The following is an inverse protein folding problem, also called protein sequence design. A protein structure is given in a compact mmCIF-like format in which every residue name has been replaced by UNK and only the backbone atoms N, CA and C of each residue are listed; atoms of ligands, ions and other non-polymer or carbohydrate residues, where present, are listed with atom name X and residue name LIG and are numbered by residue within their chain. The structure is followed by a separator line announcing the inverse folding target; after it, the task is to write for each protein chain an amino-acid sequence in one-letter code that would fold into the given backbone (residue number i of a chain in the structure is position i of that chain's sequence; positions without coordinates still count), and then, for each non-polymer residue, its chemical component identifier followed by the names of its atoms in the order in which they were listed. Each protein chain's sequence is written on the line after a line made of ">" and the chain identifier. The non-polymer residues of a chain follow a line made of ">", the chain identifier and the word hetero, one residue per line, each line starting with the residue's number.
data_IF_076557739589
#
_entry.id   IF_076557739589
#
_cell.length_a   1.000
_cell.length_b   1.000
_cell.length_c   1.000
_cell.angle_alpha   90.00
_cell.angle_beta   90.00
_cell.angle_gamma   90.00
#
_symmetry.space_group_name_H-M   'P 1'
#
loop_
_entity.id
_entity.type
_entity.pdbx_description
1 polymer ?
#
# COMPACT_ATOMS: atom_id res chain seq x y z
N UNK A 1 10.61 3.31 -4.32
CA UNK A 1 9.17 3.11 -3.72
C UNK A 1 8.42 2.75 -4.94
N UNK A 2 8.00 1.82 -5.16
CA UNK A 2 6.65 1.35 -6.18
C UNK A 2 5.58 1.08 -5.39
N UNK A 3 4.59 1.88 -6.04
CA UNK A 3 2.86 2.08 -5.81
C UNK A 3 2.20 1.81 -6.92
N UNK A 4 1.57 0.83 -6.96
CA UNK A 4 0.41 0.23 -8.00
C UNK A 4 -0.65 0.41 -7.92
N UNK A 5 -1.76 0.90 -8.33
CA UNK A 5 -3.34 1.23 -7.90
C UNK A 5 -3.85 0.16 -9.05
N UNK A 6 -4.81 -0.32 -8.54
CA UNK A 6 -5.80 -1.99 -9.57
C UNK A 6 -6.21 -2.78 -8.62
N UNK A 7 -6.68 -3.20 -9.41
CA UNK A 7 -7.89 -4.61 -8.71
C UNK A 7 -7.13 -5.97 -8.59
N UNK A 8 -6.49 -6.44 -6.89
CA UNK A 8 -5.49 -6.88 -7.10
C UNK A 8 -5.86 -8.34 -7.44
N UNK A 9 -5.35 -9.29 -7.26
CA UNK A 9 -5.10 -11.00 -7.42
C UNK A 9 -4.96 -11.01 -5.95
N UNK A 10 -6.28 -10.60 -4.96
CA UNK A 10 -6.54 -11.33 -3.71
C UNK A 10 -7.37 -10.62 -2.96
N UNK A 11 -8.56 -10.68 -4.21
CA UNK A 11 -9.69 -10.03 -3.08
C UNK A 11 -10.20 -10.85 -2.04
N UNK A 12 -9.78 -12.02 -2.31
CA UNK A 12 -10.27 -13.47 -0.90
C UNK A 12 -9.00 -12.90 0.50
N UNK A 13 -8.35 -12.70 -0.13
CA UNK A 13 -7.52 -12.02 1.42
C UNK A 13 -7.65 -10.80 1.73
N UNK A 14 -8.08 -9.74 1.04
CA UNK A 14 -8.43 -8.79 1.03
C UNK A 14 -9.89 -8.30 2.07
N UNK A 15 -11.19 -9.48 1.45
CA UNK A 15 -12.64 -9.48 1.91
C UNK A 15 -12.44 -9.94 3.03
N UNK A 16 -11.26 -11.14 3.71
CA UNK A 16 -11.28 -11.73 4.82
C UNK A 16 -10.53 -10.54 6.07
N UNK A 17 -10.15 -9.60 5.39
CA UNK A 17 -9.71 -8.17 6.32
C UNK A 17 -10.77 -7.20 6.37
N UNK A 18 -11.88 -7.32 5.72
CA UNK A 18 -12.57 -6.36 5.53
C UNK A 18 -12.84 -5.11 4.66
N UNK A 19 -11.58 -5.64 4.33
CA UNK A 19 -11.48 -4.43 2.61
C UNK A 19 -12.54 -3.98 1.80
N UNK A 20 -13.01 -2.82 1.86
CA UNK A 20 -13.42 -2.27 0.37
C UNK A 20 -12.89 -2.28 -0.87
N UNK A 21 -13.56 -3.73 -1.48
CA UNK A 21 -13.69 -3.91 -2.97
C UNK A 21 -13.45 -2.51 -3.89
N UNK A 22 -14.54 -1.79 -3.72
CA UNK A 22 -14.82 -0.58 -4.71
C UNK A 22 -14.05 0.22 -4.19
N UNK A 23 -13.34 0.59 -2.91
CA UNK A 23 -11.92 1.58 -2.38
C UNK A 23 -11.10 1.57 -3.23
N UNK A 24 -10.50 0.44 -3.57
CA UNK A 24 -9.83 0.02 -4.32
C UNK A 24 -9.00 -0.19 -3.26
N UNK A 25 -7.24 -0.73 -3.79
CA UNK A 25 -6.20 -0.84 -2.70
C UNK A 25 -4.89 -0.19 -3.06
N UNK A 26 -4.26 0.56 -2.09
CA UNK A 26 -2.87 1.01 -2.58
C UNK A 26 -2.07 -0.32 -2.16
N UNK A 27 -0.77 -0.74 -3.41
CA UNK A 27 -0.03 -1.98 -2.34
C UNK A 27 1.28 -0.92 -3.05
N UNK A 28 2.24 -1.09 -1.88
CA UNK A 28 3.77 -0.88 -1.63
C UNK A 28 4.52 -2.35 -1.57
N UNK A 29 5.76 -2.02 -2.12
CA UNK A 29 6.79 -3.19 -2.29
C UNK A 29 7.87 -2.76 -1.86
N UNK A 30 8.56 -3.42 -0.33
CA UNK A 30 9.99 -3.18 0.02
C UNK A 30 10.82 -3.58 -0.32
N UNK A 31 10.69 -4.72 -1.20
CA UNK A 31 12.09 -5.64 -1.63
C UNK A 31 13.50 -5.02 -1.61
N UNK A 32 13.30 -3.40 -2.74
CA UNK A 32 14.25 -2.48 -2.95
C UNK A 32 14.48 -1.33 -2.12
N UNK A 33 13.80 -1.68 -0.81
CA UNK A 33 13.78 0.13 -0.11
C UNK A 33 13.63 -0.35 1.36
N UNK A 34 14.45 -0.45 2.26
CA UNK A 34 14.53 -1.33 3.16
C UNK A 34 15.32 -0.12 4.46
N UNK A 35 16.03 0.96 4.00
CA UNK A 35 16.66 2.06 5.05
C UNK A 35 15.46 2.60 5.30
N UNK A 36 15.96 2.52 7.06
CA UNK A 36 15.01 4.16 7.69
C UNK A 36 14.26 4.97 7.36
N UNK A 37 15.29 5.70 6.58
CA UNK A 37 14.76 7.36 5.59
C UNK A 37 13.81 7.08 4.61
N UNK A 38 14.05 6.04 4.02
CA UNK A 38 13.15 5.72 2.58
C UNK A 38 11.61 5.36 3.13
N UNK A 39 11.44 4.54 4.87
CA UNK A 39 10.80 4.28 5.30
C UNK A 39 9.85 4.95 5.91
N UNK A 40 10.76 6.54 6.60
CA UNK A 40 9.98 8.01 7.47
C UNK A 40 9.30 8.47 6.00
N UNK A 41 10.15 8.57 4.89
CA UNK A 41 9.64 9.86 3.54
C UNK A 41 8.46 8.67 3.40
N UNK A 42 8.07 7.87 3.33
CA UNK A 42 6.97 7.22 2.90
C UNK A 42 5.67 7.65 3.93
N UNK A 43 6.32 7.40 5.01
CA UNK A 43 5.32 7.35 6.03
C UNK A 43 4.45 8.88 6.67
N UNK A 44 5.74 9.73 6.03
CA UNK A 44 4.86 11.19 6.05
C UNK A 44 4.45 11.76 4.72
N UNK A 45 4.86 11.00 3.29
CA UNK A 45 4.03 11.50 2.11
C UNK A 45 2.58 10.79 2.06
N UNK A 46 2.63 9.78 2.76
CA UNK A 46 0.63 9.21 3.20
C UNK A 46 0.11 9.96 4.32
N UNK A 47 1.06 10.42 5.10
CA UNK A 47 0.39 11.69 6.27
C UNK A 47 -0.31 12.85 6.14
N UNK A 48 0.64 12.87 4.92
CA UNK A 48 -0.10 13.91 3.86
C UNK A 48 -1.00 13.77 2.99
N UNK A 49 -1.95 12.74 2.16
CA UNK A 49 -2.61 12.59 1.76
C UNK A 49 -3.71 11.96 2.16
N UNK A 50 -3.87 11.50 3.77
CA UNK A 50 -4.48 10.59 4.51
C UNK A 50 -5.21 12.11 4.94
#
# INVERSE_FOLDING_TARGET
>A
IMAGGGDFYGGRPLAALGVNPERGVLRLSFVHYTTRAEMDKLLNALDDVL
#
